data_IF_712160374143
#
_entry.id   IF_712160374143
#
_cell.length_a   1.000
_cell.length_b   1.000
_cell.length_c   1.000
_cell.angle_alpha   90.00
_cell.angle_beta   90.00
_cell.angle_gamma   90.00
#
_symmetry.space_group_name_H-M   'P 1'
#
loop_
_entity.id
_entity.type
_entity.pdbx_description
1 polymer ?
#
# COMPACT_ATOMS: atom_id res chain seq x y z
N UNK A 1 -59.16 37.21 -57.74
CA UNK A 1 -59.03 36.24 -56.88
C UNK A 1 -57.47 36.15 -56.59
N UNK A 2 -57.26 36.38 -55.38
CA UNK A 2 -56.42 36.70 -55.06
C UNK A 2 -55.78 35.48 -54.00
N UNK A 3 -54.02 34.95 -54.50
CA UNK A 3 -53.57 34.46 -53.73
C UNK A 3 -52.31 35.05 -52.12
N UNK A 4 -52.55 34.53 -51.22
CA UNK A 4 -51.70 35.28 -49.92
C UNK A 4 -51.29 34.23 -49.73
N UNK A 5 -49.74 34.61 -50.02
CA UNK A 5 -49.17 33.16 -49.17
C UNK A 5 -48.39 33.69 -47.94
N UNK A 6 -48.37 33.01 -47.20
CA UNK A 6 -47.98 33.32 -46.17
C UNK A 6 -46.28 32.60 -45.53
N UNK A 7 -45.28 33.56 -45.29
CA UNK A 7 -44.20 33.22 -44.62
C UNK A 7 -44.39 33.02 -43.83
N UNK A 8 -43.80 31.80 -43.06
CA UNK A 8 -43.64 31.12 -42.37
C UNK A 8 -42.26 31.37 -41.72
N UNK A 9 -41.62 32.42 -40.82
CA UNK A 9 -40.44 33.09 -39.91
C UNK A 9 -40.00 31.52 -39.62
N UNK A 10 -38.81 30.97 -40.21
CA UNK A 10 -38.32 29.90 -38.89
C UNK A 10 -37.12 30.77 -37.87
N UNK A 11 -37.63 30.67 -36.82
CA UNK A 11 -36.45 31.49 -35.82
C UNK A 11 -35.73 30.12 -35.36
N UNK A 12 -34.89 29.93 -35.82
CA UNK A 12 -33.73 28.99 -35.45
C UNK A 12 -33.23 29.35 -33.90
N UNK A 13 -33.73 28.75 -32.50
CA UNK A 13 -33.45 29.11 -31.65
C UNK A 13 -31.52 27.99 -31.56
N UNK A 14 -30.76 28.89 -31.44
CA UNK A 14 -29.51 28.00 -31.05
C UNK A 14 -29.26 28.19 -29.28
N UNK A 15 -29.13 26.75 -28.59
CA UNK A 15 -29.06 26.86 -27.60
C UNK A 15 -27.49 26.39 -27.56
N UNK A 16 -27.15 27.07 -27.01
CA UNK A 16 -25.39 26.85 -26.77
C UNK A 16 -25.61 25.86 -25.14
N UNK A 17 -25.54 24.82 -25.64
CA UNK A 17 -24.86 23.91 -24.80
C UNK A 17 -23.23 24.35 -24.36
N UNK A 18 -23.32 25.27 -22.87
CA UNK A 18 -22.25 25.32 -22.57
C UNK A 18 -21.84 23.81 -21.52
N UNK A 19 -20.97 22.99 -22.52
CA UNK A 19 -20.72 22.31 -21.73
C UNK A 19 -19.65 22.70 -20.39
N UNK A 20 -20.03 22.55 -19.37
CA UNK A 20 -19.04 22.54 -18.03
C UNK A 20 -17.88 20.98 -18.34
N UNK A 21 -16.98 21.55 -18.66
CA UNK A 21 -15.39 20.41 -18.52
C UNK A 21 -15.31 20.10 -17.22
N UNK A 22 -15.87 19.38 -17.09
CA UNK A 22 -15.42 18.54 -15.67
C UNK A 22 -14.28 17.83 -15.81
N UNK A 23 -12.99 19.10 -15.14
CA UNK A 23 -11.85 18.17 -15.26
C UNK A 23 -11.93 18.00 -13.93
N UNK A 24 -11.41 16.46 -14.17
CA UNK A 24 -11.30 15.81 -12.64
C UNK A 24 -9.52 16.66 -12.02
N UNK A 25 -10.04 17.28 -10.57
CA UNK A 25 -8.91 17.81 -10.09
C UNK A 25 -7.73 16.83 -9.93
N UNK A 26 -6.58 16.51 -10.66
CA UNK A 26 -5.39 16.02 -10.65
C UNK A 26 -4.49 15.95 -9.46
N UNK A 27 -4.94 16.70 -8.23
CA UNK A 27 -4.26 17.40 -7.31
C UNK A 27 -4.93 16.35 -6.21
N UNK A 28 -5.74 15.77 -6.23
CA UNK A 28 -6.15 14.98 -5.50
C UNK A 28 -5.48 13.89 -4.98
N UNK A 29 -4.45 13.45 -5.74
CA UNK A 29 -3.69 12.39 -5.58
C UNK A 29 -2.11 12.53 -5.66
N UNK A 30 -1.36 13.45 -5.15
CA UNK A 30 0.17 13.73 -4.61
C UNK A 30 -0.03 12.69 -4.10
N UNK A 31 1.19 11.95 -4.19
CA UNK A 31 1.43 10.94 -3.70
C UNK A 31 2.84 11.61 -2.86
N UNK A 32 3.03 10.92 -1.60
CA UNK A 32 4.27 11.45 -0.73
C UNK A 32 5.75 10.34 -1.24
N UNK A 33 6.65 11.57 -1.28
CA UNK A 33 8.39 10.99 -2.07
C UNK A 33 8.72 11.01 -0.86
N UNK A 34 9.69 9.49 -0.75
CA UNK A 34 10.49 9.14 0.93
C UNK A 34 11.68 8.43 0.19
N UNK A 35 13.00 9.13 -0.35
CA UNK A 35 14.13 8.21 -0.54
C UNK A 35 14.11 8.32 -1.16
N UNK A 36 13.24 8.96 -2.64
CA UNK A 36 13.28 9.23 -3.93
C UNK A 36 11.96 8.28 -4.24
N UNK A 37 11.34 7.36 -3.76
CA UNK A 37 10.23 6.82 -4.16
C UNK A 37 8.90 7.61 -4.08
N UNK A 38 7.90 7.52 -4.80
CA UNK A 38 6.59 8.32 -4.48
C UNK A 38 5.67 6.80 -4.31
N UNK A 39 4.87 7.25 -3.35
CA UNK A 39 3.42 6.30 -3.30
C UNK A 39 2.29 7.06 -3.05
N UNK A 40 1.43 6.58 -4.31
CA UNK A 40 0.11 7.27 -4.21
C UNK A 40 -0.78 7.32 -2.69
N UNK A 41 -1.24 8.43 -2.53
CA UNK A 41 -2.16 8.84 -1.23
C UNK A 41 -3.35 7.67 -0.94
N UNK A 42 -3.58 6.99 -1.83
CA UNK A 42 -4.86 5.81 -1.57
C UNK A 42 -4.44 4.79 -2.28
N UNK A 43 -4.58 3.51 -1.77
CA UNK A 43 -4.82 2.28 -2.36
C UNK A 43 -5.69 1.26 -2.42
N UNK A 44 -6.42 0.91 -3.45
CA UNK A 44 -7.38 0.33 -4.02
C UNK A 44 -7.05 -1.25 -3.41
N UNK A 45 -8.20 -1.87 -2.34
CA UNK A 45 -8.04 -3.19 -1.84
C UNK A 45 -9.76 -3.92 -1.83
N UNK A 46 -9.85 -4.65 -2.93
CA UNK A 46 -11.23 -4.99 -2.73
C UNK A 46 -12.65 -4.18 -2.58
N UNK A 47 -12.23 -3.05 -3.08
CA UNK A 47 -13.38 -2.11 -3.00
C UNK A 47 -13.23 -1.05 -1.54
N UNK A 48 -12.22 -1.29 -0.92
CA UNK A 48 -11.89 -0.42 -0.08
C UNK A 48 -10.71 0.08 -0.27
N UNK A 49 -10.90 1.80 -0.21
CA UNK A 49 -9.48 2.78 -0.70
C UNK A 49 -8.85 2.93 0.74
N UNK A 50 -7.93 2.40 0.87
CA UNK A 50 -6.90 2.64 1.53
C UNK A 50 -6.07 4.25 1.48
N UNK A 51 -6.13 4.64 2.80
CA UNK A 51 -5.55 6.06 3.01
C UNK A 51 -3.72 5.60 3.44
N UNK A 52 -2.64 6.21 2.31
CA UNK A 52 -1.59 6.53 2.70
C UNK A 52 -1.51 6.87 4.70
N UNK A 53 -0.75 6.50 5.45
CA UNK A 53 -0.27 6.31 6.68
C UNK A 53 0.62 7.31 6.92
N UNK A 54 1.58 6.75 6.07
CA UNK A 54 3.16 7.14 6.08
C UNK A 54 4.27 5.90 5.59
N UNK A 55 5.65 6.55 5.38
CA UNK A 55 6.85 5.70 5.01
C UNK A 55 8.06 6.06 5.62
N UNK A 56 8.68 5.66 5.65
CA UNK A 56 10.29 5.65 6.09
C UNK A 56 10.98 4.72 5.22
N UNK A 57 12.41 4.78 5.18
CA UNK A 57 13.30 4.34 5.07
C UNK A 57 14.15 3.08 5.81
N UNK A 58 14.30 1.85 4.97
CA UNK A 58 15.19 0.76 5.93
C UNK A 58 16.50 1.16 5.65
N UNK A 59 17.33 1.67 6.57
CA UNK A 59 18.66 1.90 6.39
C UNK A 59 19.27 0.41 7.44
N UNK A 60 20.18 0.05 6.64
CA UNK A 60 21.24 -0.78 7.57
C UNK A 60 22.61 -0.95 7.81
N UNK A 61 23.59 -0.21 8.58
CA UNK A 61 24.59 -0.14 8.82
C UNK A 61 24.56 1.54 7.69
N UNK A 62 25.25 1.62 6.42
CA UNK A 62 25.53 2.43 5.37
C UNK A 62 24.41 2.28 4.23
N UNK A 63 23.95 1.12 4.09
CA UNK A 63 22.93 0.96 2.79
C UNK A 63 21.66 1.20 3.13
N UNK A 64 21.05 1.75 1.84
CA UNK A 64 19.55 2.28 2.08
C UNK A 64 18.98 1.00 1.44
N UNK A 65 18.14 0.45 1.46
CA UNK A 65 17.95 -1.26 1.55
C UNK A 65 16.48 -1.61 0.85
N UNK A 66 15.10 -0.84 1.60
CA UNK A 66 14.23 -0.63 0.66
C UNK A 66 13.25 0.56 1.49
N UNK A 67 12.20 1.02 1.05
CA UNK A 67 11.16 1.91 1.36
C UNK A 67 10.03 1.09 1.69
N UNK A 68 9.47 1.52 2.68
CA UNK A 68 8.08 0.80 3.11
C UNK A 68 7.17 1.76 3.87
N UNK A 69 5.76 1.82 3.23
CA UNK A 69 4.63 2.77 3.05
C UNK A 69 3.43 1.74 4.00
N UNK A 70 2.83 2.21 4.96
CA UNK A 70 1.26 1.88 5.54
C UNK A 70 0.43 2.43 4.78
N UNK A 71 -0.40 1.50 4.60
CA UNK A 71 -2.03 2.20 4.05
C UNK A 71 -2.60 1.48 5.28
N UNK A 72 -3.72 2.37 5.89
CA UNK A 72 -4.48 2.16 6.83
C UNK A 72 -6.09 2.76 6.00
N UNK A 73 -7.41 2.19 6.82
CA UNK A 73 -9.14 2.78 6.47
C UNK A 73 -9.10 4.59 6.56
N UNK A 74 -8.17 4.47 8.10
CA UNK A 74 -7.67 5.53 8.77
C UNK A 74 -6.82 6.23 9.08
N UNK A 75 -5.90 7.31 8.90
CA UNK A 75 -4.59 7.47 9.44
C UNK A 75 -4.74 7.34 10.74
N UNK A 76 -3.42 6.55 10.85
CA UNK A 76 -3.22 6.26 12.91
C UNK A 76 -1.89 6.49 13.38
N UNK A 77 -1.35 7.13 14.78
CA UNK A 77 -0.09 7.10 14.83
C UNK A 77 0.63 5.83 15.72
N UNK A 78 -1.22 5.19 16.08
CA UNK A 78 -0.82 4.34 17.39
C UNK A 78 -0.57 2.74 16.93
N UNK A 79 0.52 2.48 16.77
CA UNK A 79 1.21 1.13 16.19
C UNK A 79 0.47 0.33 16.63
N UNK A 80 -0.19 -0.13 18.17
CA UNK A 80 -0.80 -1.37 19.15
C UNK A 80 -2.08 -1.43 18.70
N UNK A 81 -2.33 -0.62 18.42
CA UNK A 81 -4.55 -0.28 17.74
C UNK A 81 -3.90 -1.02 16.02
N UNK A 82 -3.20 -0.06 15.29
CA UNK A 82 -2.97 -0.72 14.17
C UNK A 82 -2.45 -2.39 13.99
N UNK A 83 -1.85 -2.84 14.50
CA UNK A 83 -1.53 -3.68 14.77
C UNK A 83 -2.65 -5.05 15.33
N UNK A 84 -3.04 -4.60 16.16
CA UNK A 84 -4.45 -5.84 16.74
C UNK A 84 -5.60 -5.13 15.78
N UNK A 85 -6.07 -4.58 14.80
CA UNK A 85 -6.72 -3.76 14.28
C UNK A 85 -7.43 -5.47 13.41
N UNK A 86 -8.47 -5.59 12.99
CA UNK A 86 -8.94 -6.33 12.51
C UNK A 86 -9.79 -5.64 11.02
N UNK A 87 -8.88 -4.97 10.61
CA UNK A 87 -9.59 -4.00 8.99
C UNK A 87 -8.60 -4.10 8.09
N UNK A 88 -8.86 -3.79 6.54
CA UNK A 88 -8.56 -4.36 5.38
C UNK A 88 -7.32 -3.14 5.95
N UNK A 89 -5.85 -3.70 5.50
CA UNK A 89 -4.46 -2.77 6.07
C UNK A 89 -3.47 -3.25 5.00
N UNK A 90 -2.31 -2.45 4.43
CA UNK A 90 -1.60 -3.04 3.43
C UNK A 90 -0.24 -2.16 4.05
N UNK A 91 1.08 -2.91 3.92
CA UNK A 91 2.26 -2.45 3.80
C UNK A 91 2.80 -2.67 2.10
N UNK A 92 3.13 -1.62 1.30
CA UNK A 92 3.79 -1.59 0.56
C UNK A 92 5.06 -1.52 0.39
N UNK A 93 6.34 -2.25 0.34
CA UNK A 93 8.24 -2.31 0.09
C UNK A 93 7.87 -1.60 -1.09
N UNK A 94 8.96 -0.96 -1.42
CA UNK A 94 9.83 -0.77 -2.67
C UNK A 94 11.12 -1.17 -2.22
N UNK A 95 12.09 -2.18 -3.12
CA UNK A 95 13.08 -2.40 -3.08
C UNK A 95 13.73 -1.07 -3.66
N UNK A 96 15.70 -0.83 -2.75
CA UNK A 96 15.56 0.60 -3.66
C UNK A 96 17.49 0.05 -3.74
N UNK A 97 17.26 -1.11 -3.16
CA UNK A 97 19.14 -1.30 -3.67
C UNK A 97 19.37 -3.04 -4.02
N UNK A 98 20.29 -3.03 -5.19
CA UNK A 98 20.72 -4.33 -5.77
C UNK A 98 21.18 -5.12 -4.14
N UNK A 99 21.85 -4.96 -2.99
CA UNK A 99 21.93 -5.20 -2.04
C UNK A 99 21.22 -6.67 -1.18
N UNK A 100 19.55 -5.91 -1.56
CA UNK A 100 18.81 -6.56 -1.44
C UNK A 100 18.63 -8.00 -2.13
N UNK A 101 19.08 -9.04 -1.43
CA UNK A 101 18.91 -10.74 -1.97
C UNK A 101 17.62 -11.40 -1.56
N UNK A 102 17.49 -12.21 -2.02
CA UNK A 102 16.40 -13.25 -1.48
C UNK A 102 16.58 -13.61 -0.24
N UNK A 103 17.70 -14.11 0.40
CA UNK A 103 18.11 -14.78 1.27
C UNK A 103 18.07 -13.86 2.34
N UNK A 104 19.05 -12.72 2.16
CA UNK A 104 18.92 -12.02 2.92
C UNK A 104 17.90 -11.56 3.40
N UNK A 105 16.77 -11.11 2.37
CA UNK A 105 15.10 -10.64 3.43
C UNK A 105 14.64 -12.01 3.45
N UNK A 106 14.51 -13.05 3.21
CA UNK A 106 14.23 -14.11 4.34
C UNK A 106 15.14 -14.38 5.79
N UNK A 107 15.88 -14.41 5.59
CA UNK A 107 16.86 -14.35 6.92
C UNK A 107 16.41 -12.86 7.63
N UNK A 108 15.71 -11.56 7.32
CA UNK A 108 14.98 -10.39 7.98
C UNK A 108 13.81 -11.04 8.17
N UNK A 109 13.06 -11.66 7.52
CA UNK A 109 11.40 -11.85 7.98
C UNK A 109 11.68 -13.13 8.87
N UNK A 110 12.51 -14.34 8.83
CA UNK A 110 12.74 -15.03 10.17
C UNK A 110 13.51 -14.70 11.08
N UNK A 111 14.19 -13.33 11.24
CA UNK A 111 15.00 -12.50 12.68
C UNK A 111 13.04 -11.45 12.86
N UNK A 112 12.69 -11.01 12.34
CA UNK A 112 11.73 -10.08 12.38
C UNK A 112 10.53 -10.98 13.21
N UNK A 113 9.78 -12.24 12.81
CA UNK A 113 8.99 -13.21 13.38
C UNK A 113 9.52 -14.04 14.53
N UNK A 114 11.05 -13.77 14.98
CA UNK A 114 11.60 -14.13 16.36
C UNK A 114 11.75 -12.79 17.18
N UNK A 115 11.72 -11.83 16.72
CA UNK A 115 11.25 -10.81 17.64
C UNK A 115 9.85 -10.18 17.93
N UNK A 116 9.15 -10.98 17.28
CA UNK A 116 7.66 -10.24 17.42
C UNK A 116 7.40 -10.40 18.81
N UNK A 117 6.83 -9.62 19.28
CA UNK A 117 6.40 -9.88 20.71
C UNK A 117 4.73 -9.60 20.67
N UNK A 118 3.93 -9.00 19.43
CA UNK A 118 2.75 -9.49 19.25
C UNK A 118 1.93 -10.20 18.22
N UNK A 119 0.76 -10.73 18.35
CA UNK A 119 0.48 -12.04 17.50
C UNK A 119 1.53 -13.46 17.54
N UNK A 120 0.86 -14.37 16.63
CA UNK A 120 1.80 -15.74 16.98
C UNK A 120 1.68 -16.11 15.49
N UNK A 121 2.66 -16.62 15.07
CA UNK A 121 3.41 -17.19 13.94
C UNK A 121 3.53 -18.50 13.81
N UNK A 122 3.16 -19.54 13.23
CA UNK A 122 3.60 -20.97 13.52
C UNK A 122 5.04 -21.11 12.58
N UNK A 123 5.55 -21.56 12.36
CA UNK A 123 6.59 -22.32 11.48
C UNK A 123 5.93 -22.28 10.25
N UNK A 124 5.12 -23.36 10.06
CA UNK A 124 4.53 -23.73 8.89
C UNK A 124 3.63 -22.48 8.24
N UNK A 125 3.23 -21.41 8.63
CA UNK A 125 3.01 -19.91 8.49
C UNK A 125 3.96 -19.07 7.95
N UNK A 126 5.24 -18.75 8.35
CA UNK A 126 6.38 -17.98 7.78
C UNK A 126 7.24 -18.98 7.19
N UNK A 127 7.45 -20.45 6.83
CA UNK A 127 7.56 -20.69 5.80
C UNK A 127 6.27 -21.03 4.23
N UNK A 128 5.59 -20.89 4.60
CA UNK A 128 4.31 -20.36 3.59
C UNK A 128 4.66 -18.93 3.40
N UNK A 129 4.65 -18.54 4.10
CA UNK A 129 5.08 -16.79 3.43
C UNK A 129 6.45 -16.65 2.91
N UNK A 130 7.55 -17.19 3.15
CA UNK A 130 8.84 -17.43 2.45
C UNK A 130 8.54 -17.73 1.37
N UNK A 131 7.78 -18.72 0.88
CA UNK A 131 7.44 -19.31 -0.58
C UNK A 131 6.79 -18.20 -1.27
N UNK A 132 6.25 -17.19 -0.90
CA UNK A 132 5.90 -16.09 -1.52
C UNK A 132 7.00 -15.30 -2.21
N UNK A 133 8.02 -15.03 -1.87
CA UNK A 133 9.71 -15.05 -2.61
C UNK A 133 10.61 -16.19 -2.82
N UNK A 134 10.41 -16.58 -4.10
CA UNK A 134 10.74 -17.68 -4.46
C UNK A 134 12.42 -16.76 -5.65
N UNK A 135 11.41 -15.67 -6.44
CA UNK A 135 12.40 -15.34 -6.95
C UNK A 135 13.37 -13.92 -6.61
N UNK A 136 14.66 -13.78 -7.35
CA UNK A 136 15.53 -12.61 -6.57
C UNK A 136 14.55 -11.49 -6.64
N UNK A 137 15.34 -10.79 -6.13
CA UNK A 137 14.47 -9.11 -6.04
C UNK A 137 15.50 -8.17 -7.26
N UNK A 138 14.61 -7.23 -7.94
CA UNK A 138 15.90 -6.10 -8.32
C UNK A 138 15.26 -4.92 -7.55
N UNK A 139 16.27 -3.63 -8.22
CA UNK A 139 15.62 -2.99 -7.52
C UNK A 139 14.70 -1.87 -8.44
N UNK A 140 13.85 -1.72 -7.49
CA UNK A 140 12.37 -1.33 -8.53
C UNK A 140 11.15 -2.22 -8.06
N UNK A 141 11.38 -3.29 -7.69
CA UNK A 141 10.58 -4.50 -7.10
C UNK A 141 9.64 -3.71 -5.95
N UNK A 142 8.69 -4.35 -6.28
CA UNK A 142 7.25 -3.32 -5.24
C UNK A 142 6.38 -4.97 -4.55
N UNK A 143 6.96 -5.51 -3.43
CA UNK A 143 6.21 -6.06 -2.38
C UNK A 143 4.87 -5.16 -2.21
N UNK A 144 3.62 -6.03 -1.81
CA UNK A 144 2.66 -5.65 -1.50
C UNK A 144 2.15 -6.69 -0.35
N UNK A 145 1.88 -6.48 0.79
CA UNK A 145 1.58 -6.85 1.81
C UNK A 145 0.24 -6.76 2.73
N UNK A 146 -0.81 -7.54 1.84
CA UNK A 146 -2.20 -7.15 2.28
C UNK A 146 -2.89 -7.42 3.21
N UNK A 147 -3.63 -7.08 3.88
CA UNK A 147 -4.11 -7.77 5.37
C UNK A 147 -5.86 -7.93 4.92
N UNK A 148 -6.61 -8.89 4.64
CA UNK A 148 -8.10 -8.69 4.35
C UNK A 148 -9.13 -9.89 5.61
N UNK A 149 -9.76 -8.36 6.00
CA UNK A 149 -10.56 -9.33 7.53
C UNK A 149 -10.78 -11.10 6.94
N UNK A 150 -10.79 -11.63 7.66
CA UNK A 150 -11.37 -13.30 7.47
C UNK A 150 -10.30 -14.00 6.50
N UNK A 151 -9.62 -13.17 5.63
CA UNK A 151 -9.02 -13.95 5.12
C UNK A 151 -7.94 -14.20 4.99
N UNK A 152 -6.58 -13.01 5.88
CA UNK A 152 -5.00 -13.19 6.21
C UNK A 152 -4.59 -12.11 5.29
N UNK A 153 -3.13 -12.33 5.26
CA UNK A 153 -2.22 -11.96 4.40
C UNK A 153 -1.99 -12.08 3.56
N UNK A 154 -2.59 -11.64 1.76
CA UNK A 154 -2.05 -11.62 0.55
C UNK A 154 -0.83 -10.96 0.27
N UNK A 155 0.07 -12.09 -0.65
CA UNK A 155 1.09 -10.81 -1.01
C UNK A 155 1.53 -11.07 -2.42
N UNK A 156 1.51 -9.80 -2.89
CA UNK A 156 1.64 -9.69 -4.23
C UNK A 156 3.51 -8.92 -4.80
N UNK A 157 3.95 -9.54 -5.55
CA UNK A 157 5.22 -8.39 -6.25
C UNK A 157 4.98 -8.32 -7.61
N UNK A 158 5.55 -6.72 -7.58
CA UNK A 158 5.14 -6.51 -9.27
C UNK A 158 3.78 -6.65 -9.40
N UNK A 159 2.81 -6.63 -8.83
CA UNK A 159 0.81 -6.50 -9.26
C UNK A 159 0.77 -8.14 -9.44
N UNK A 160 1.97 -9.17 -9.15
CA UNK A 160 1.71 -10.34 -9.10
C UNK A 160 1.07 -11.14 -7.96
N UNK A 161 0.10 -11.62 -7.63
CA UNK A 161 0.05 -12.40 -6.71
C UNK A 161 0.61 -13.89 -6.47
N UNK A 162 1.27 -13.70 -5.37
CA UNK A 162 2.13 -14.77 -4.45
C UNK A 162 1.84 -16.07 -3.99
N UNK A 163 0.80 -15.58 -2.78
CA UNK A 163 0.57 -16.35 -1.61
C UNK A 163 -0.67 -15.69 -0.96
N UNK A 164 -1.19 -16.58 -0.26
CA UNK A 164 -2.00 -15.72 0.90
C UNK A 164 -1.73 -17.25 1.97
N UNK A 165 -1.49 -15.99 3.88
CA UNK A 165 -1.06 -16.75 5.50
C UNK A 165 -2.23 -16.03 5.77
N UNK A 166 -3.17 -17.02 5.96
CA UNK A 166 -4.31 -16.71 6.92
C UNK A 166 -4.35 -16.17 7.90
N UNK A 167 -4.99 -15.85 8.39
CA UNK A 167 -4.92 -15.63 10.28
C UNK A 167 -4.94 -14.00 10.90
N UNK A 168 -5.93 -13.27 11.75
CA UNK A 168 -5.58 -12.29 12.38
C UNK A 168 -4.04 -12.52 12.76
N UNK A 169 -3.58 -13.44 13.50
CA UNK A 169 -2.57 -13.76 15.17
C UNK A 169 -1.36 -13.43 13.93
N UNK A 170 -0.82 -14.06 12.34
CA UNK A 170 0.11 -14.46 11.82
C UNK A 170 0.36 -12.54 11.32
N UNK A 171 -1.12 -11.72 10.79
CA UNK A 171 -1.19 -10.33 10.57
C UNK A 171 -0.38 -9.35 11.59
N UNK A 172 -0.53 -9.94 12.78
CA UNK A 172 -0.38 -8.64 14.13
C UNK A 172 1.25 -9.31 13.74
N UNK A 173 1.70 -10.71 14.09
CA UNK A 173 2.94 -10.74 14.22
C UNK A 173 3.85 -10.32 12.95
N UNK A 174 3.21 -10.80 11.56
CA UNK A 174 4.23 -9.93 10.56
C UNK A 174 4.19 -8.33 10.65
N UNK A 175 2.93 -7.60 10.79
CA UNK A 175 3.05 -6.31 10.91
C UNK A 175 3.76 -5.76 12.11
N UNK A 176 4.44 -6.65 12.99
CA UNK A 176 5.46 -6.43 14.23
C UNK A 176 6.68 -6.13 14.01
N UNK A 177 6.57 -6.65 12.93
CA UNK A 177 7.71 -6.37 12.28
C UNK A 177 8.93 -4.98 11.85
N UNK A 178 7.50 -4.52 11.67
CA UNK A 178 8.03 -2.69 11.48
C UNK A 178 7.27 -1.77 12.09
N UNK A 179 6.16 -2.34 13.70
CA UNK A 179 5.56 -1.69 13.86
C UNK A 179 5.59 -2.16 15.40
N UNK A 180 6.36 -3.22 15.70
CA UNK A 180 6.54 -3.60 17.62
C UNK A 180 7.65 -3.00 18.01
N UNK A 181 7.90 -3.48 19.03
CA UNK A 181 8.79 -3.24 19.94
C UNK A 181 10.24 -3.18 19.57
N UNK A 182 10.17 -4.35 19.06
CA UNK A 182 11.85 -4.04 18.59
C UNK A 182 11.42 -4.47 16.93
N UNK A 183 11.56 -3.25 16.51
CA UNK A 183 11.39 -3.07 14.75
C UNK A 183 12.11 -3.49 14.38
N UNK A 184 12.33 -3.33 12.83
CA UNK A 184 13.30 -3.66 12.08
C UNK A 184 14.43 -2.65 11.66
N UNK A 185 13.39 -1.43 11.83
CA UNK A 185 14.22 -0.21 12.18
C UNK A 185 13.08 1.11 13.08
N UNK A 186 14.12 1.62 14.11
CA UNK A 186 13.07 2.46 14.97
C UNK A 186 12.66 3.83 14.03
N UNK A 187 13.51 3.98 13.01
CA UNK A 187 13.04 5.59 12.38
C UNK A 187 12.37 4.85 11.11
N UNK A 188 12.60 4.06 10.63
CA UNK A 188 11.40 3.17 9.40
C UNK A 188 9.81 3.06 10.39
N UNK A 189 9.81 2.99 11.43
CA UNK A 189 9.08 2.44 11.97
C UNK A 189 7.76 4.09 12.22
N UNK A 190 8.62 4.75 12.79
CA UNK A 190 7.94 6.71 12.60
C UNK A 190 7.71 6.89 11.57
N UNK A 191 8.73 6.80 10.21
CA UNK A 191 7.97 7.05 9.23
C UNK A 191 6.77 6.27 8.41
N UNK A 192 6.31 5.28 9.14
CA UNK A 192 5.48 4.53 8.65
C UNK A 192 4.29 5.05 9.61
N UNK A 193 4.28 5.48 10.97
CA UNK A 193 3.40 5.85 11.61
C UNK A 193 3.41 7.47 11.09
N UNK A 194 3.29 8.22 10.59
CA UNK A 194 3.65 9.14 10.08
C UNK A 194 4.47 10.64 11.08
N UNK A 195 4.87 9.69 11.84
CA UNK A 195 6.00 11.02 13.28
C UNK A 195 6.85 11.27 12.74
N UNK A 196 7.42 11.80 11.11
CA UNK A 196 8.07 12.59 10.39
C UNK A 196 7.54 13.53 9.53
#
# INVERSE_FOLDING_TARGET
MKNISKLFSRSFLLIAFLGLAYTPNADAQKGRTVAGVTFDSKMAVKGTNLQFNGAGLREKYTLDLYVAALYLDRPSMDASAIMSSNKTQAIKIVIISDKVTRDKFNDSVKEGFANSTTGKASQSEIDKFKDCFKDEFNKGDEINLIYVPGKGVAVTINGTYKGLVEGLEFKKALFSIWLGDKPASKKLKKGMLGQV
#
